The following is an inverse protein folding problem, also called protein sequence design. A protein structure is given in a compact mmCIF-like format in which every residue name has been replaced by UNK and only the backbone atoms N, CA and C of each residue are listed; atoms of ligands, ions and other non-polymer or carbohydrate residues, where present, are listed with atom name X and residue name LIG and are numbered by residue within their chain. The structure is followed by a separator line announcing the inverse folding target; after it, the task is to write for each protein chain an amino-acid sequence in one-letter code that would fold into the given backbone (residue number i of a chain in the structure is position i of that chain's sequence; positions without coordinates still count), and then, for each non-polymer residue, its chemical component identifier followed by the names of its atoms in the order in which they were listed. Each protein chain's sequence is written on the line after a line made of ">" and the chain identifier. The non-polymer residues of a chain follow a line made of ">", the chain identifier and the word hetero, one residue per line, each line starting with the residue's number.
data_IF_326988445539
#
_entry.id   IF_326988445539
#
_cell.length_a   1.000
_cell.length_b   1.000
_cell.length_c   1.000
_cell.angle_alpha   90.00
_cell.angle_beta   90.00
_cell.angle_gamma   90.00
#
_symmetry.space_group_name_H-M   'P 1'
#
loop_
_entity.id
_entity.type
_entity.pdbx_description
1 polymer ?
#
# COMPACT_ATOMS: atom_id res chain seq x y z
N UNK A 1 21.79 0.92 -14.37
CA UNK A 1 21.24 0.66 -12.83
C UNK A 1 22.25 1.52 -12.31
N UNK A 2 21.75 1.96 -11.15
CA UNK A 2 22.59 2.95 -10.34
C UNK A 2 23.30 2.31 -9.14
N UNK A 3 24.29 2.87 -8.35
CA UNK A 3 24.59 1.90 -7.84
C UNK A 3 23.72 1.91 -6.25
N UNK A 4 22.93 2.50 -6.04
CA UNK A 4 22.14 2.58 -5.11
C UNK A 4 20.89 1.23 -4.97
N UNK A 5 20.65 1.18 -6.36
CA UNK A 5 19.60 0.27 -6.60
C UNK A 5 20.41 -1.06 -7.13
N UNK A 6 21.66 -1.50 -7.02
CA UNK A 6 22.48 -2.73 -7.08
C UNK A 6 22.25 -2.93 -4.93
N UNK A 7 22.21 -2.09 -4.68
CA UNK A 7 22.69 -2.67 -3.14
C UNK A 7 20.91 -3.21 -2.93
N UNK A 8 20.01 -2.02 -3.08
CA UNK A 8 18.38 -2.85 -2.87
C UNK A 8 17.85 -3.71 -3.15
N UNK A 9 18.50 -4.41 -4.32
CA UNK A 9 18.28 -5.69 -5.58
C UNK A 9 19.56 -6.58 -4.61
N UNK A 10 20.56 -6.40 -4.06
CA UNK A 10 20.98 -7.64 -3.28
C UNK A 10 20.65 -7.77 -1.79
N UNK A 11 20.49 -6.38 -1.49
CA UNK A 11 19.37 -6.44 -0.10
C UNK A 11 18.05 -7.69 0.11
N UNK A 12 17.07 -7.61 -1.08
CA UNK A 12 16.13 -8.27 -1.73
C UNK A 12 16.40 -9.60 -1.76
N UNK A 13 17.40 -9.63 -2.00
CA UNK A 13 18.52 -11.38 -2.25
C UNK A 13 18.82 -11.81 -0.81
N UNK A 14 19.12 -11.23 -0.16
CA UNK A 14 19.91 -11.18 1.41
C UNK A 14 18.98 -11.62 2.18
N UNK A 15 17.76 -10.97 1.62
CA UNK A 15 16.55 -11.29 2.64
C UNK A 15 16.18 -13.00 2.75
N UNK A 16 16.09 -14.09 1.30
CA UNK A 16 16.15 -15.35 1.77
C UNK A 16 16.84 -15.73 2.32
N UNK A 17 18.02 -15.78 2.09
CA UNK A 17 19.30 -16.36 3.07
C UNK A 17 18.92 -15.83 5.09
N UNK A 18 18.51 -14.52 5.13
CA UNK A 18 18.37 -14.68 6.81
C UNK A 18 17.36 -15.19 6.98
N UNK A 19 16.12 -15.55 6.32
CA UNK A 19 15.05 -16.57 6.34
C UNK A 19 15.14 -17.61 6.63
N UNK A 20 15.97 -18.41 5.65
CA UNK A 20 16.23 -19.14 5.62
C UNK A 20 17.49 -20.01 6.89
N UNK A 21 18.07 -19.38 7.13
CA UNK A 21 19.49 -19.62 8.49
C UNK A 21 18.26 -19.39 9.23
N UNK A 22 17.55 -18.67 9.54
CA UNK A 22 16.38 -19.03 11.17
C UNK A 22 15.62 -19.80 10.95
N UNK A 23 15.01 -21.06 9.66
CA UNK A 23 14.22 -22.05 9.43
C UNK A 23 15.40 -23.30 9.63
N UNK A 24 16.24 -23.04 9.32
CA UNK A 24 17.19 -23.93 9.43
C UNK A 24 17.97 -24.38 10.97
N UNK A 25 17.79 -23.27 11.85
CA UNK A 25 18.39 -22.70 12.79
C UNK A 25 17.04 -23.73 13.79
N UNK A 26 16.13 -24.11 13.12
CA UNK A 26 15.19 -24.74 14.28
C UNK A 26 14.80 -26.58 13.72
N UNK A 27 15.02 -26.46 12.41
CA UNK A 27 15.23 -27.82 11.51
C UNK A 27 16.10 -28.86 11.95
N UNK A 28 17.58 -27.94 12.18
CA UNK A 28 18.96 -28.63 12.91
C UNK A 28 19.16 -28.25 13.90
N UNK A 29 18.68 -28.98 14.98
CA UNK A 29 19.09 -28.52 16.55
C UNK A 29 20.25 -28.10 16.98
N UNK A 30 21.79 -29.54 16.70
CA UNK A 30 22.97 -29.67 16.55
C UNK A 30 23.26 -28.15 16.31
N UNK A 31 23.30 -27.50 15.00
CA UNK A 31 24.00 -26.39 14.77
C UNK A 31 22.57 -25.26 15.25
N UNK A 32 21.63 -25.43 15.90
CA UNK A 32 20.56 -24.07 16.45
C UNK A 32 21.26 -22.60 16.62
N UNK A 33 22.31 -22.60 17.93
CA UNK A 33 22.64 -21.37 17.80
C UNK A 33 23.79 -20.93 16.92
N UNK A 34 24.37 -21.16 16.33
CA UNK A 34 25.37 -20.73 15.32
C UNK A 34 24.23 -20.31 14.08
N UNK A 35 23.65 -21.22 14.03
CA UNK A 35 22.25 -20.49 12.79
C UNK A 35 21.26 -19.45 13.37
N UNK A 36 21.35 -19.49 14.30
CA UNK A 36 20.56 -18.34 14.97
C UNK A 36 21.64 -16.55 14.89
N UNK A 37 22.68 -17.29 15.48
CA UNK A 37 23.38 -16.20 15.24
C UNK A 37 23.90 -15.27 13.93
N UNK A 38 23.91 -16.60 12.98
CA UNK A 38 24.05 -16.14 11.62
C UNK A 38 22.73 -15.63 10.71
N UNK A 39 21.86 -15.84 11.36
CA UNK A 39 20.54 -15.55 10.96
C UNK A 39 20.28 -13.56 11.92
N UNK A 40 20.77 -13.27 12.67
CA UNK A 40 20.92 -12.15 13.44
C UNK A 40 21.53 -11.61 12.80
N UNK A 41 23.42 -11.94 12.35
CA UNK A 41 23.99 -10.92 11.90
C UNK A 41 23.82 -10.12 10.86
N UNK A 42 23.07 -11.39 9.81
CA UNK A 42 22.78 -11.75 8.12
C UNK A 42 21.47 -10.40 8.53
N UNK A 43 20.58 -10.42 9.25
CA UNK A 43 19.39 -9.29 9.85
C UNK A 43 19.73 -8.12 10.17
N UNK A 44 20.79 -8.14 10.74
CA UNK A 44 21.18 -6.75 11.27
C UNK A 44 22.02 -6.31 10.17
N UNK A 45 22.92 -6.70 9.33
CA UNK A 45 23.95 -6.28 7.97
C UNK A 45 22.44 -5.63 6.98
N UNK A 46 21.30 -6.66 7.24
CA UNK A 46 20.26 -6.14 5.67
C UNK A 46 19.51 -4.72 6.47
N UNK A 47 19.59 -4.24 7.74
CA UNK A 47 18.46 -3.20 8.21
C UNK A 47 19.82 -2.05 8.15
N UNK A 48 21.45 -2.54 8.51
CA UNK A 48 22.20 -1.38 8.51
C UNK A 48 22.48 -0.88 7.06
N UNK A 49 22.24 -1.48 5.87
CA UNK A 49 22.15 -1.53 4.58
C UNK A 49 21.36 -0.46 4.19
N UNK A 50 20.08 -0.50 4.44
CA UNK A 50 19.39 0.70 3.77
C UNK A 50 19.47 2.23 4.42
N UNK A 51 20.31 2.24 5.73
CA UNK A 51 20.83 3.85 5.81
C UNK A 51 22.18 3.78 4.80
N UNK A 52 22.76 3.23 4.51
CA UNK A 52 23.11 3.39 3.78
C UNK A 52 23.29 3.66 2.77
N UNK A 53 22.62 2.92 1.96
CA UNK A 53 21.53 3.17 1.12
C UNK A 53 20.81 4.74 0.17
N UNK A 54 19.86 4.84 1.75
CA UNK A 54 19.63 6.06 2.00
C UNK A 54 20.46 7.78 1.81
N UNK A 55 21.76 7.30 2.40
CA UNK A 55 23.01 8.11 2.18
C UNK A 55 23.39 8.87 1.02
N UNK A 56 23.70 7.34 0.22
CA UNK A 56 24.30 7.06 -1.05
C UNK A 56 24.07 7.60 -1.87
N UNK A 57 22.36 7.58 -2.26
CA UNK A 57 21.21 8.05 -3.14
C UNK A 57 21.10 9.49 -2.58
N UNK A 58 21.53 9.81 -1.76
CA UNK A 58 21.18 11.23 -1.13
C UNK A 58 22.66 12.36 -1.73
N UNK A 59 23.61 11.90 -1.47
CA UNK A 59 24.86 12.53 -1.70
C UNK A 59 24.66 12.16 -3.55
N UNK A 60 24.60 11.31 -4.02
CA UNK A 60 24.92 11.38 -4.98
C UNK A 60 23.93 12.59 -6.22
N UNK A 61 22.91 12.48 -5.88
CA UNK A 61 21.85 12.73 -7.29
C UNK A 61 21.36 11.89 -8.14
N UNK A 62 21.90 10.62 -7.83
CA UNK A 62 21.24 9.41 -8.73
C UNK A 62 20.31 8.65 -8.21
N UNK A 63 18.95 9.31 -8.49
CA UNK A 63 17.63 8.65 -8.41
C UNK A 63 17.26 7.79 -9.19
N UNK A 64 16.83 6.53 -9.64
CA UNK A 64 16.27 5.90 -10.66
C UNK A 64 15.32 5.72 -10.04
N UNK A 65 14.04 5.18 -10.98
CA UNK A 65 12.57 5.42 -10.71
C UNK A 65 12.31 4.01 -10.13
N UNK A 66 13.09 3.28 -10.70
CA UNK A 66 13.12 1.39 -9.92
C UNK A 66 13.57 1.46 -8.36
N UNK A 67 14.59 2.17 -8.12
CA UNK A 67 15.16 2.30 -6.49
C UNK A 67 14.26 3.09 -6.13
N UNK A 68 13.54 3.99 -6.38
CA UNK A 68 11.99 4.92 -5.37
C UNK A 68 11.25 3.57 -5.53
N UNK A 69 10.42 2.46 -5.92
CA UNK A 69 9.79 2.31 -5.86
C UNK A 69 10.19 0.85 -5.53
N UNK A 70 11.40 0.28 -5.07
CA UNK A 70 11.88 -1.03 -4.55
C UNK A 70 12.64 -0.76 -2.97
N UNK A 71 12.75 0.22 -2.96
CA UNK A 71 13.64 0.93 -1.86
C UNK A 71 12.19 0.42 -0.24
N UNK A 72 11.39 1.18 -0.41
CA UNK A 72 10.11 0.78 0.44
C UNK A 72 9.12 -0.45 0.23
N UNK A 73 9.56 -1.52 -0.55
CA UNK A 73 8.92 -2.34 -0.84
C UNK A 73 10.05 -3.49 0.04
N UNK A 74 11.05 -3.21 -0.13
CA UNK A 74 12.03 -4.10 0.28
C UNK A 74 12.18 -3.91 1.81
N UNK A 75 11.98 -2.05 2.33
CA UNK A 75 12.28 -2.15 3.68
C UNK A 75 10.94 -2.75 4.51
N UNK A 76 9.93 -2.72 3.93
CA UNK A 76 8.72 -3.28 4.56
C UNK A 76 8.75 -4.92 4.49
N UNK A 77 8.64 -5.98 3.28
CA UNK A 77 8.85 -7.19 3.02
C UNK A 77 9.98 -7.99 4.07
N UNK A 78 11.39 -7.38 4.42
CA UNK A 78 11.91 -7.92 5.27
C UNK A 78 11.56 -8.36 6.52
N UNK A 79 10.80 -7.14 7.21
CA UNK A 79 10.58 -7.15 8.53
C UNK A 79 9.13 -8.00 8.71
N UNK A 80 8.29 -7.55 7.47
CA UNK A 80 6.85 -9.14 7.31
C UNK A 80 7.65 -10.30 7.32
N UNK A 81 8.36 -10.72 6.66
CA UNK A 81 8.79 -12.13 6.51
C UNK A 81 9.41 -12.82 7.99
N UNK A 82 10.37 -11.95 8.54
CA UNK A 82 10.67 -12.08 10.05
C UNK A 82 9.45 -12.31 10.88
N UNK A 83 8.63 -11.55 11.34
CA UNK A 83 7.39 -11.78 11.27
C UNK A 83 6.91 -12.80 11.98
N UNK A 84 6.65 -12.89 10.39
CA UNK A 84 5.74 -14.57 10.01
C UNK A 84 6.36 -15.89 10.77
N UNK A 85 7.74 -15.51 10.71
CA UNK A 85 9.14 -16.96 11.22
C UNK A 85 8.68 -16.84 12.39
N UNK A 86 8.61 -15.44 12.93
CA UNK A 86 8.81 -15.75 14.61
C UNK A 86 7.13 -16.26 14.67
N UNK A 87 6.13 -15.87 14.14
CA UNK A 87 4.92 -16.36 14.73
C UNK A 87 4.70 -17.61 14.68
N UNK A 88 5.40 -18.53 13.56
CA UNK A 88 5.54 -20.01 13.48
C UNK A 88 6.54 -20.61 14.27
N UNK A 89 7.12 -19.89 15.26
CA UNK A 89 7.95 -20.47 16.24
C UNK A 89 7.86 -19.60 17.73
N UNK A 90 6.09 -19.16 17.77
CA UNK A 90 6.22 -17.92 18.63
C UNK A 90 6.46 -18.52 19.95
N UNK A 91 6.18 -19.85 20.68
CA UNK A 91 6.84 -20.38 21.94
C UNK A 91 7.75 -20.11 22.46
N UNK A 92 8.82 -19.94 21.03
CA UNK A 92 10.55 -19.91 21.54
C UNK A 92 10.63 -18.48 21.42
N UNK A 93 10.20 -17.52 20.63
CA UNK A 93 10.47 -16.32 20.55
C UNK A 93 9.56 -15.40 20.90
N UNK A 94 8.10 -15.48 21.50
CA UNK A 94 7.05 -15.00 22.18
C UNK A 94 6.72 -15.21 23.54
N UNK A 95 7.35 -16.50 23.43
CA UNK A 95 6.76 -17.61 25.14
C UNK A 95 7.61 -17.54 26.30
N UNK A 96 7.15 -17.40 27.04
CA UNK A 96 6.92 -17.26 28.61
C UNK A 96 7.20 -16.07 29.34
N UNK A 97 6.46 -15.03 29.05
CA UNK A 97 6.63 -13.89 29.70
C UNK A 97 4.78 -14.35 30.22
N UNK A 98 4.02 -14.26 30.10
CA UNK A 98 3.08 -14.70 30.15
C UNK A 98 1.67 -15.78 29.38
N UNK A 99 0.92 -15.75 30.21
CA UNK A 99 0.02 -17.27 29.26
C UNK A 99 -0.57 -16.05 28.29
N UNK A 100 -0.10 -16.80 27.23
CA UNK A 100 -1.20 -16.06 25.59
C UNK A 100 -0.17 -15.02 25.28
N UNK A 101 0.61 -14.52 25.49
CA UNK A 101 1.93 -13.64 25.04
C UNK A 101 2.56 -13.77 23.60
N UNK A 102 2.26 -15.18 23.35
CA UNK A 102 3.15 -15.66 21.88
C UNK A 102 1.14 -14.85 21.10
N UNK A 103 0.23 -15.64 21.53
CA UNK A 103 -1.25 -15.00 20.89
C UNK A 103 -0.83 -13.17 20.21
N UNK A 104 -1.00 -12.46 21.38
CA UNK A 104 -0.85 -11.07 21.62
C UNK A 104 0.07 -11.01 20.95
N UNK A 105 1.26 -11.69 20.65
CA UNK A 105 2.85 -11.08 19.95
C UNK A 105 1.77 -11.27 17.96
N UNK A 106 1.47 -12.51 18.09
CA UNK A 106 0.70 -12.76 16.55
C UNK A 106 -0.41 -11.70 15.78
N UNK A 107 -1.14 -11.47 17.03
CA UNK A 107 -1.95 -10.23 17.07
C UNK A 107 -1.82 -8.90 16.85
N UNK A 108 -0.72 -8.70 17.27
CA UNK A 108 -0.09 -7.32 17.39
C UNK A 108 0.60 -7.30 15.96
N UNK A 109 1.28 -8.20 15.69
CA UNK A 109 2.32 -8.25 14.55
C UNK A 109 1.53 -8.09 13.01
N UNK A 110 0.35 -9.04 13.42
CA UNK A 110 -0.93 -8.75 12.02
C UNK A 110 -1.28 -7.21 12.43
N UNK A 111 -1.50 -6.69 13.33
CA UNK A 111 -1.69 -5.01 13.02
C UNK A 111 -0.51 -4.15 12.65
N UNK A 112 0.62 -4.26 13.19
CA UNK A 112 1.81 -3.44 12.76
C UNK A 112 2.10 -3.51 10.94
N UNK A 113 1.65 -5.05 10.77
CA UNK A 113 1.95 -5.48 8.84
C UNK A 113 0.69 -4.72 8.48
N UNK A 114 -0.48 -4.97 8.89
CA UNK A 114 -1.66 -4.32 8.31
C UNK A 114 -1.56 -2.70 8.23
N UNK A 115 -1.05 -2.08 9.44
CA UNK A 115 -0.60 -0.31 9.15
C UNK A 115 0.30 -0.11 8.06
N UNK A 116 0.74 -0.64 8.28
CA UNK A 116 2.52 -0.78 7.00
C UNK A 116 1.97 -0.78 5.75
N UNK A 117 1.17 -1.94 5.38
CA UNK A 117 0.46 -1.95 4.12
C UNK A 117 -0.44 -0.66 3.74
N UNK A 118 -1.49 0.33 4.62
CA UNK A 118 -2.29 0.81 4.30
C UNK A 118 -1.35 1.85 4.18
N UNK A 119 -1.26 2.75 5.21
CA UNK A 119 -0.19 3.96 5.04
C UNK A 119 1.23 3.88 4.14
N UNK A 120 1.88 2.47 3.57
CA UNK A 120 2.35 2.69 2.49
C UNK A 120 1.22 2.94 1.33
N UNK A 121 0.36 1.99 1.01
CA UNK A 121 -0.21 2.61 -0.23
C UNK A 121 -1.12 3.30 -0.36
N UNK A 122 -1.47 4.28 0.70
CA UNK A 122 -2.16 5.79 1.23
C UNK A 122 -1.26 7.15 0.33
N UNK A 123 0.30 6.77 0.90
CA UNK A 123 1.55 7.26 0.62
C UNK A 123 1.80 7.45 -0.62
N UNK A 124 1.74 6.41 -1.07
CA UNK A 124 1.97 5.73 -2.69
C UNK A 124 0.75 6.87 -3.34
N UNK A 125 -0.95 6.65 -3.46
CA UNK A 125 -1.66 7.51 -4.01
C UNK A 125 -1.56 8.93 -3.79
N UNK A 126 -1.18 9.36 -2.56
CA UNK A 126 -1.24 10.93 -2.51
C UNK A 126 -0.12 11.64 -3.37
N UNK A 127 0.85 10.76 -3.43
CA UNK A 127 2.06 11.46 -4.78
C UNK A 127 1.92 11.58 -5.83
N UNK A 128 0.48 10.83 -6.31
CA UNK A 128 0.37 10.46 -7.94
C UNK A 128 -0.63 11.95 -7.90
N UNK A 129 -1.42 12.42 -6.74
CA UNK A 129 -2.20 13.42 -6.64
C UNK A 129 -1.19 15.02 -6.43
N UNK A 130 -0.18 14.63 -6.56
CA UNK A 130 1.18 15.71 -5.98
C UNK A 130 1.14 16.50 -4.26
N UNK A 131 0.41 15.39 -3.26
CA UNK A 131 0.27 16.03 -2.26
C UNK A 131 1.29 15.01 -1.49
N UNK A 132 2.58 15.59 -0.76
CA UNK A 132 3.55 15.23 -0.17
C UNK A 132 3.48 15.21 1.11
N UNK A 133 2.55 13.89 1.49
CA UNK A 133 2.33 13.46 3.14
C UNK A 133 3.79 13.48 4.08
N UNK A 134 4.26 14.72 4.70
CA UNK A 134 5.29 14.52 5.58
C UNK A 134 5.07 13.07 6.56
N UNK A 135 6.87 12.88 6.71
CA UNK A 135 6.89 11.86 7.67
C UNK A 135 6.72 12.06 8.97
N UNK A 136 5.68 11.18 9.92
CA UNK A 136 6.24 11.13 11.43
C UNK A 136 7.21 11.05 12.24
N UNK A 137 7.59 11.66 13.10
CA UNK A 137 8.98 11.17 14.57
C UNK A 137 8.60 10.00 14.66
N UNK A 138 7.54 9.57 15.13
CA UNK A 138 6.56 8.17 15.68
C UNK A 138 6.88 7.07 14.53
N UNK A 139 6.96 7.44 12.99
CA UNK A 139 7.21 6.15 11.83
C UNK A 139 8.93 6.07 11.78
N UNK A 140 9.19 6.62 12.52
CA UNK A 140 11.20 6.44 12.36
C UNK A 140 11.68 5.48 13.44
N UNK A 141 10.88 6.10 14.86
CA UNK A 141 11.80 5.62 15.79
C UNK A 141 10.95 4.28 15.79
N UNK A 142 9.41 4.24 15.65
CA UNK A 142 9.12 2.72 15.87
C UNK A 142 10.04 1.88 14.53
N UNK A 143 10.71 2.02 13.55
CA UNK A 143 11.08 1.21 12.79
C UNK A 143 12.48 0.49 13.62
N UNK A 144 13.25 1.69 14.16
CA UNK A 144 14.33 1.17 15.29
C UNK A 144 14.01 0.29 15.94
N UNK A 145 12.67 0.55 16.92
CA UNK A 145 12.21 -0.58 17.84
C UNK A 145 12.01 -1.83 17.16
N UNK A 146 11.52 -1.64 15.89
CA UNK A 146 10.80 -3.01 15.68
C UNK A 146 11.97 -3.93 15.02
N UNK A 147 13.00 -3.13 14.34
CA UNK A 147 13.91 -3.81 14.05
C UNK A 147 15.24 -4.51 14.99
N UNK A 148 15.11 -3.79 16.36
CA UNK A 148 16.01 -3.90 17.40
C UNK A 148 15.09 -5.29 17.83
N UNK A 149 14.05 -5.16 18.09
CA UNK A 149 13.12 -6.26 18.65
C UNK A 149 13.10 -7.51 17.46
N UNK A 150 13.07 -7.70 16.26
CA UNK A 150 13.30 -8.50 15.61
C UNK A 150 15.13 -9.23 16.00
N UNK A 151 15.68 -8.72 15.81
CA UNK A 151 17.14 -9.01 15.50
C UNK A 151 17.67 -9.70 17.14
N UNK A 152 16.67 -9.24 18.57
CA UNK A 152 16.86 -9.61 19.49
C UNK A 152 15.83 -10.92 19.62
N UNK A 153 15.15 -11.09 19.08
CA UNK A 153 14.04 -12.41 18.94
C UNK A 153 14.15 -13.05 18.16
N UNK A 154 15.36 -13.07 17.21
CA UNK A 154 16.01 -14.00 16.23
C UNK A 154 16.42 -14.85 17.26
N UNK A 155 17.67 -14.32 18.27
CA UNK A 155 18.02 -14.96 19.59
C UNK A 155 17.94 -15.86 20.55
N UNK A 156 16.26 -15.52 20.83
CA UNK A 156 15.66 -16.08 21.80
C UNK A 156 15.70 -17.29 21.78
N UNK A 157 15.58 -18.19 21.33
CA UNK A 157 15.90 -19.85 21.93
C UNK A 157 17.57 -19.86 22.48
N UNK A 158 18.31 -18.97 22.24
CA UNK A 158 19.51 -19.20 23.02
C UNK A 158 19.60 -18.49 24.79
N UNK A 159 18.61 -17.97 25.21
CA UNK A 159 18.42 -17.46 26.30
C UNK A 159 17.30 -16.44 26.57
N UNK A 160 16.14 -17.10 27.74
CA UNK A 160 15.48 -16.64 27.85
C UNK A 160 15.10 -15.20 28.21
N UNK A 161 16.02 -14.21 28.32
CA UNK A 161 16.54 -12.60 28.79
C UNK A 161 15.88 -12.70 27.30
N UNK A 162 17.13 -13.10 26.14
CA UNK A 162 16.99 -12.36 24.47
C UNK A 162 14.96 -12.52 24.28
N UNK A 163 14.12 -13.52 24.88
CA UNK A 163 13.08 -13.73 24.40
C UNK A 163 11.88 -12.26 24.80
N UNK A 164 12.21 -12.00 25.99
CA UNK A 164 11.92 -11.28 26.83
C UNK A 164 11.89 -9.67 26.44
N UNK A 165 13.26 -9.73 26.52
CA UNK A 165 14.15 -7.89 25.78
C UNK A 165 13.14 -8.09 24.54
N UNK A 166 13.54 -9.06 23.61
CA UNK A 166 12.92 -8.13 22.05
C UNK A 166 11.21 -8.54 22.31
N UNK A 167 10.50 -9.29 23.11
CA UNK A 167 9.01 -8.83 23.35
C UNK A 167 8.98 -7.56 23.97
N UNK A 168 9.63 -7.03 24.86
CA UNK A 168 9.49 -5.35 25.68
C UNK A 168 9.58 -4.45 24.19
N UNK A 169 10.59 -4.95 23.43
CA UNK A 169 11.09 -3.91 22.65
C UNK A 169 9.89 -4.21 20.87
N UNK A 170 9.68 -5.22 20.85
CA UNK A 170 8.57 -4.92 19.76
C UNK A 170 6.86 -4.84 20.38
N UNK A 171 6.76 -4.58 21.57
CA UNK A 171 5.73 -4.02 22.21
C UNK A 171 5.64 -2.62 22.11
N UNK A 172 6.78 -2.28 22.33
CA UNK A 172 6.92 -0.28 22.55
C UNK A 172 7.25 -0.45 20.94
N UNK A 173 7.74 -0.54 20.36
CA UNK A 173 7.39 -0.76 18.33
C UNK A 173 6.11 -0.51 18.17
N UNK A 174 5.44 -1.72 18.27
CA UNK A 174 4.20 -1.85 17.86
C UNK A 174 3.19 -1.20 18.53
N UNK A 175 3.06 -0.27 19.61
CA UNK A 175 2.55 0.83 19.95
C UNK A 175 2.90 1.86 19.19
N UNK A 176 4.01 2.35 19.30
CA UNK A 176 4.72 3.28 18.30
C UNK A 176 3.85 3.33 16.80
N UNK A 177 3.84 2.16 16.42
CA UNK A 177 3.41 2.00 15.11
C UNK A 177 2.10 2.03 15.33
N UNK A 178 1.02 1.88 16.11
CA UNK A 178 -0.25 2.19 15.68
C UNK A 178 -0.37 3.64 16.01
N UNK A 179 0.15 4.46 17.23
CA UNK A 179 0.11 5.91 17.26
C UNK A 179 0.82 6.02 16.56
N UNK A 180 1.53 6.27 15.73
CA UNK A 180 2.01 6.95 14.27
C UNK A 180 0.76 6.94 13.27
N UNK A 181 0.74 5.25 13.24
CA UNK A 181 -0.47 5.15 12.17
C UNK A 181 -2.14 6.28 12.18
N UNK A 182 -2.27 6.18 13.25
CA UNK A 182 -3.79 7.13 14.16
C UNK A 182 -3.51 8.70 13.86
N UNK A 183 -1.99 8.51 14.32
CA UNK A 183 -2.05 10.22 13.62
C UNK A 183 -1.25 10.42 12.44
N UNK A 184 -1.22 9.57 11.86
CA UNK A 184 -1.25 9.98 10.24
C UNK A 184 -2.07 10.24 9.70
N UNK A 185 -3.27 9.26 9.88
CA UNK A 185 -4.59 9.77 9.60
C UNK A 185 -5.33 10.45 9.93
N UNK A 186 -5.55 11.22 11.16
CA UNK A 186 -5.98 12.21 11.66
C UNK A 186 -5.47 13.49 11.31
N UNK A 187 -4.03 13.42 10.50
CA UNK A 187 -3.84 14.74 10.54
C UNK A 187 -4.12 15.07 9.01
N UNK A 188 -3.99 13.74 8.00
CA UNK A 188 -4.72 13.86 6.50
C UNK A 188 -5.91 13.50 6.17
N UNK A 189 -7.22 13.42 7.25
CA UNK A 189 -7.99 13.52 6.93
C UNK A 189 -8.77 13.41 5.91
N UNK A 190 -8.32 14.96 5.08
CA UNK A 190 -8.52 15.45 3.73
C UNK A 190 -8.22 14.52 2.84
N UNK A 191 -7.10 14.67 2.62
CA UNK A 191 -6.54 13.30 1.81
C UNK A 191 -7.24 12.09 1.81
N UNK A 192 -7.25 11.29 2.65
CA UNK A 192 -7.90 10.06 2.55
C UNK A 192 -9.09 10.17 2.13
N UNK A 193 -10.13 11.69 2.57
CA UNK A 193 -11.60 11.35 2.49
C UNK A 193 -11.61 11.39 0.07
N UNK A 194 -10.65 11.79 0.09
CA UNK A 194 -10.52 12.67 -1.41
C UNK A 194 -10.15 10.73 -2.36
N UNK A 195 -9.49 9.89 -1.17
CA UNK A 195 -9.12 8.62 -2.22
C UNK A 195 -10.08 7.98 -2.18
N UNK A 196 -10.66 7.86 -1.01
CA UNK A 196 -11.84 7.16 -0.39
C UNK A 196 -12.96 7.30 -1.82
N UNK A 197 -13.55 8.44 -1.78
CA UNK A 197 -14.51 9.17 -2.73
C UNK A 197 -13.76 8.57 -4.69
N UNK A 198 -12.26 8.49 -4.29
CA UNK A 198 -12.01 8.03 -5.85
C UNK A 198 -11.99 6.24 -5.65
N UNK A 199 -11.53 5.83 -4.75
CA UNK A 199 -12.10 4.34 -5.00
C UNK A 199 -13.77 3.85 -4.82
N UNK A 200 -13.93 4.44 -4.00
CA UNK A 200 -15.76 4.37 -4.35
C UNK A 200 -16.50 4.15 -5.61
N UNK A 201 -15.57 5.58 -6.39
CA UNK A 201 -16.26 5.94 -7.69
C UNK A 201 -15.58 4.76 -8.57
N UNK A 202 -14.48 4.23 -8.24
CA UNK A 202 -13.76 2.99 -9.32
C UNK A 202 -14.70 1.87 -8.95
N UNK A 203 -15.60 1.61 -7.94
CA UNK A 203 -15.88 0.34 -7.60
C UNK A 203 -17.40 0.20 -8.46
N UNK A 204 -18.14 1.79 -8.03
CA UNK A 204 -19.13 1.75 -9.07
C UNK A 204 -19.24 1.83 -10.03
N UNK A 205 -17.88 1.55 -10.79
CA UNK A 205 -17.54 1.66 -12.05
C UNK A 205 -17.14 0.26 -12.33
N UNK A 206 -16.95 -1.07 -11.61
CA UNK A 206 -16.22 -2.33 -11.61
C UNK A 206 -17.47 -3.44 -11.30
N UNK A 207 -18.52 -2.45 -10.34
CA UNK A 207 -19.70 -3.36 -10.56
C UNK A 207 -20.83 -3.99 -11.84
N UNK A 208 -20.60 -4.75 -12.15
CA UNK A 208 -21.51 -5.21 -13.94
C UNK A 208 -22.57 -4.28 -14.10
N UNK A 209 -22.63 -3.20 -14.17
CA UNK A 209 -23.76 -2.55 -14.70
C UNK A 209 -23.16 -1.92 -16.01
N UNK A 210 -24.04 -2.59 -16.68
CA UNK A 210 -23.75 -2.26 -18.41
C UNK A 210 -23.31 -0.90 -19.13
N UNK A 211 -23.41 0.43 -17.70
CA UNK A 211 -23.25 1.41 -17.99
C UNK A 211 -22.48 1.90 -17.12
N UNK A 212 -21.36 3.10 -16.91
CA UNK A 212 -20.61 3.45 -16.06
C UNK A 212 -21.55 4.25 -15.06
N UNK A 213 -21.31 4.35 -13.58
CA UNK A 213 -22.32 5.35 -12.78
C UNK A 213 -22.30 6.87 -13.75
N UNK A 214 -23.30 7.27 -12.99
CA UNK A 214 -23.67 8.48 -13.71
C UNK A 214 -23.72 8.89 -15.04
N UNK A 215 -23.33 7.66 -16.12
CA UNK A 215 -23.04 7.58 -17.27
C UNK A 215 -24.37 8.68 -17.89
N UNK A 216 -25.80 7.89 -17.62
CA UNK A 216 -27.60 8.37 -18.24
C UNK A 216 -27.25 10.36 -17.75
N UNK A 217 -27.18 10.33 -16.29
CA UNK A 217 -27.22 12.10 -16.32
C UNK A 217 -26.06 13.06 -17.46
N UNK A 218 -24.46 12.02 -17.60
CA UNK A 218 -24.06 12.75 -18.24
C UNK A 218 -24.52 12.75 -19.66
N UNK A 219 -24.46 11.58 -19.70
CA UNK A 219 -25.63 11.63 -21.38
C UNK A 219 -26.58 12.85 -21.62
N UNK A 220 -27.10 12.98 -20.89
CA UNK A 220 -28.39 13.51 -21.08
C UNK A 220 -28.13 15.14 -20.85
N UNK A 221 -26.99 15.57 -20.11
CA UNK A 221 -25.93 16.75 -20.05
C UNK A 221 -25.71 17.12 -21.65
N UNK A 222 -25.41 16.14 -21.95
CA UNK A 222 -24.89 16.26 -23.37
C UNK A 222 -25.42 16.60 -24.58
N UNK A 223 -26.85 15.93 -24.43
CA UNK A 223 -27.68 16.30 -25.06
C UNK A 223 -27.97 17.79 -24.89
N UNK A 224 -28.73 17.96 -23.50
CA UNK A 224 -29.07 19.57 -23.61
C UNK A 224 -28.21 20.87 -23.78
N UNK A 225 -26.32 20.25 -24.01
CA UNK A 225 -25.94 21.48 -24.23
C UNK A 225 -25.31 20.89 -25.66
N UNK A 226 -25.62 20.15 -26.14
CA UNK A 226 -25.23 19.67 -27.95
C UNK A 226 -23.67 19.30 -27.69
N UNK A 227 -23.03 20.07 -26.68
CA UNK A 227 -21.65 19.13 -26.55
C UNK A 227 -20.87 18.69 -25.08
N UNK A 228 -19.88 18.07 -25.31
CA UNK A 228 -19.43 17.24 -23.71
C UNK A 228 -18.39 17.81 -23.64
N UNK A 229 -17.72 18.04 -22.80
CA UNK A 229 -15.84 18.47 -22.31
C UNK A 229 -15.71 18.04 -21.04
N UNK A 230 -14.60 17.38 -21.51
CA UNK A 230 -14.37 16.12 -20.14
C UNK A 230 -13.84 17.07 -18.90
N UNK A 231 -13.63 18.27 -19.13
CA UNK A 231 -13.62 19.44 -17.26
C UNK A 231 -14.91 19.37 -16.63
N UNK A 232 -15.62 19.80 -17.61
CA UNK A 232 -17.49 20.34 -16.97
C UNK A 232 -18.28 19.30 -16.75
N UNK A 233 -18.01 18.00 -16.93
CA UNK A 233 -18.04 16.68 -16.58
C UNK A 233 -17.83 16.49 -15.17
N UNK A 234 -16.30 16.98 -15.31
CA UNK A 234 -15.51 16.51 -13.85
C UNK A 234 -15.80 17.07 -12.73
N UNK A 235 -15.46 18.16 -13.22
CA UNK A 235 -16.42 19.65 -12.32
C UNK A 235 -18.19 19.51 -11.80
N UNK A 236 -19.04 18.90 -12.84
CA UNK A 236 -20.18 19.30 -12.51
C UNK A 236 -20.86 17.91 -11.51
N UNK A 237 -20.54 17.06 -12.03
CA UNK A 237 -20.85 15.68 -11.79
C UNK A 237 -19.79 14.82 -10.71
N UNK A 238 -18.82 15.78 -10.06
CA UNK A 238 -17.99 15.62 -9.00
C UNK A 238 -17.15 13.78 -9.12
N UNK A 239 -16.90 13.57 -10.78
CA UNK A 239 -16.56 12.44 -10.88
C UNK A 239 -14.54 12.41 -11.32
N UNK A 240 -14.16 11.67 -11.59
CA UNK A 240 -12.80 11.47 -11.53
C UNK A 240 -12.46 11.48 -12.98
N UNK A 241 -11.14 11.15 -13.31
CA UNK A 241 -10.79 11.45 -14.73
C UNK A 241 -10.99 9.92 -15.41
N UNK A 242 -10.72 8.66 -14.46
CA UNK A 242 -10.73 7.65 -14.99
C UNK A 242 -12.66 7.40 -15.27
N UNK A 243 -13.38 7.33 -14.73
CA UNK A 243 -14.51 7.64 -14.70
C UNK A 243 -15.32 8.13 -15.83
N UNK A 244 -15.06 9.79 -16.23
CA UNK A 244 -14.99 10.58 -17.20
C UNK A 244 -14.66 9.78 -18.28
N UNK A 245 -13.61 9.27 -18.26
CA UNK A 245 -12.93 8.72 -19.77
C UNK A 245 -14.07 7.84 -20.19
N UNK A 246 -14.12 6.74 -19.28
CA UNK A 246 -14.87 5.87 -19.35
C UNK A 246 -16.22 5.74 -19.88
N UNK A 247 -17.06 6.80 -19.51
CA UNK A 247 -18.52 7.44 -20.10
C UNK A 247 -18.05 7.79 -21.59
N UNK A 248 -17.14 9.00 -21.40
CA UNK A 248 -16.82 9.03 -22.98
C UNK A 248 -16.98 8.05 -23.77
N UNK A 249 -15.80 6.78 -23.81
CA UNK A 249 -15.80 6.05 -24.60
C UNK A 249 -16.82 4.76 -24.23
N UNK A 250 -17.90 4.88 -23.47
CA UNK A 250 -18.84 4.33 -23.84
C UNK A 250 -19.76 5.07 -24.78
N UNK A 251 -19.93 6.53 -24.70
CA UNK A 251 -21.08 7.28 -25.56
C UNK A 251 -20.39 6.87 -26.76
N UNK A 252 -18.92 6.99 -27.16
CA UNK A 252 -18.93 6.80 -28.21
C UNK A 252 -18.76 5.47 -29.18
N UNK A 253 -18.88 4.43 -28.33
CA UNK A 253 -19.04 2.81 -28.66
C UNK A 253 -20.27 2.41 -28.99
N UNK A 254 -21.76 3.33 -28.65
CA UNK A 254 -23.05 3.78 -28.74
C UNK A 254 -22.95 4.38 -30.23
N UNK A 255 -21.97 5.06 -30.69
CA UNK A 255 -22.36 5.74 -32.13
C UNK A 255 -22.68 7.38 -31.69
N UNK A 256 -22.40 8.06 -30.57
CA UNK A 256 -23.30 9.27 -29.93
C UNK A 256 -22.60 10.43 -29.84
N UNK A 257 -20.87 9.86 -30.27
CA UNK A 257 -20.13 11.20 -30.02
C UNK A 257 -20.12 11.52 -31.87
N UNK A 258 -19.77 12.64 -31.71
CA UNK A 258 -19.67 13.53 -33.13
C UNK A 258 -18.20 14.41 -33.39
N UNK A 259 -18.40 15.74 -33.85
CA UNK A 259 -17.24 16.22 -33.89
C UNK A 259 -16.51 16.71 -32.91
N UNK A 260 -15.17 16.94 -32.51
CA UNK A 260 -14.70 18.16 -32.09
C UNK A 260 -14.77 19.03 -31.56
N UNK A 261 -15.12 20.21 -31.27
CA UNK A 261 -15.63 21.33 -31.50
C UNK A 261 -14.65 21.91 -30.34
N UNK A 262 -14.61 23.24 -30.46
CA UNK A 262 -13.49 24.20 -28.99
C UNK A 262 -14.50 24.22 -27.82
N UNK A 263 -15.17 23.90 -28.06
CA UNK A 263 -16.25 23.93 -26.45
C UNK A 263 -16.24 22.42 -25.87
N UNK A 264 -15.97 21.91 -26.71
CA UNK A 264 -15.71 19.56 -26.62
C UNK A 264 -16.72 19.18 -27.71
N UNK A 265 -16.77 17.57 -26.89
CA UNK A 265 -17.11 17.10 -28.29
C UNK A 265 -18.61 16.82 -28.42
N UNK A 266 -19.06 17.40 -29.58
CA UNK A 266 -20.37 16.90 -29.93
C UNK A 266 -21.37 16.02 -29.99
N UNK A 267 -22.36 16.12 -29.15
CA UNK A 267 -23.16 15.04 -29.21
C UNK A 267 -24.30 14.56 -30.24
N UNK A 268 -24.21 13.07 -31.14
CA UNK A 268 -25.09 12.99 -32.12
C UNK A 268 -26.27 12.33 -32.00
N UNK A 269 -27.02 12.68 -30.67
CA UNK A 269 -28.30 11.96 -29.89
C UNK A 269 -28.92 13.58 -29.40
N UNK A 270 -30.09 13.22 -30.21
CA UNK A 270 -30.86 14.64 -29.71
C UNK A 270 -31.87 13.85 -28.28
N UNK A 271 -33.23 14.50 -28.00
CA UNK A 271 -33.79 14.30 -26.60
C UNK A 271 -34.73 13.19 -26.88
N UNK A 272 -35.05 13.11 -28.25
CA UNK A 272 -36.38 12.09 -28.54
C UNK A 272 -35.55 10.99 -29.30
N UNK A 273 -33.71 10.38 -29.08
CA UNK A 273 -33.38 9.59 -29.35
C UNK A 273 -32.99 9.20 -27.96
N UNK A 274 -32.82 10.17 -27.00
CA UNK A 274 -32.40 9.42 -25.88
C UNK A 274 -33.58 9.08 -24.59
N UNK A 275 -35.03 9.85 -24.94
CA UNK A 275 -35.73 8.97 -24.73
C UNK A 275 -36.15 7.67 -24.81
N UNK A 276 -35.65 7.55 -26.67
CA UNK A 276 -36.26 6.12 -26.92
C UNK A 276 -35.13 5.13 -26.79
N UNK A 277 -33.89 5.45 -26.06
CA UNK A 277 -32.56 4.66 -25.03
C UNK A 277 -33.39 4.57 -24.08
N UNK A 278 -33.60 5.12 -23.04
CA UNK A 278 -34.22 5.23 -21.46
C UNK A 278 -35.54 4.22 -21.78
N UNK A 279 -36.44 4.07 -22.84
CA UNK A 279 -37.45 3.05 -23.27
C UNK A 279 -36.99 1.85 -22.87
N UNK A 280 -35.88 1.72 -24.69
CA UNK A 280 -35.52 0.16 -24.20
C UNK A 280 -34.82 -0.34 -23.59
N UNK A 281 -33.76 0.70 -22.15
CA UNK A 281 -33.26 -0.59 -21.36
C UNK A 281 -34.13 -0.16 -20.29
N UNK A 282 -35.34 -0.07 -19.89
CA UNK A 282 -36.61 0.00 -18.61
C UNK A 282 -37.30 -1.38 -19.37
N UNK A 283 -37.26 -1.61 -20.67
CA UNK A 283 -37.69 -2.98 -21.31
C UNK A 283 -37.20 -4.01 -21.41
N UNK A 284 -35.46 -4.05 -21.07
CA UNK A 284 -34.87 -4.84 -20.88
C UNK A 284 -34.69 -5.75 -19.76
N UNK A 285 -35.21 -4.88 -18.71
CA UNK A 285 -34.97 -4.90 -17.00
C UNK A 285 -33.20 -4.59 -16.10
N UNK A 286 -32.94 -3.70 -16.61
CA UNK A 286 -31.88 -2.76 -16.02
C UNK A 286 -32.47 -1.34 -15.68
N UNK A 287 -32.56 -1.30 -14.13
CA UNK A 287 -32.71 -0.48 -13.31
C UNK A 287 -31.71 0.23 -12.81
#
# INVERSE_FOLDING_TARGET
>A
MNLATKVTVARIMLIMPAAVLYILAFCLPLYQYGLLIAACVTFSLLCATDFIDGTIARKTHTVSNLGKFLDPLADKVIVVIMLFLMIWRAEETAGGLYPYASLVFAILSGLVVSRELIIGIFRTLAVQKKIVLAADVFGKIKTVFLDVAIAVSICAAIRPLYAWAGQIFFYIGAALAIVSGLNYIFKNKIVFSEIKEDLDNLKATDSDEEYPPKFFEVLHFGVENGTLSQKDVQKKFKIGSITTQKIFDKIDSLGYMGDVTDVGVKINLDQNGYEELLIKLNSQGEK
#
